data_IF_010078936727
#
_entry.id   IF_010078936727
#
_cell.length_a   1.000
_cell.length_b   1.000
_cell.length_c   1.000
_cell.angle_alpha   90.00
_cell.angle_beta   90.00
_cell.angle_gamma   90.00
#
_symmetry.space_group_name_H-M   'P 1'
#
loop_
_entity.id
_entity.type
_entity.pdbx_description
1 polymer ?
#
# COMPACT_ATOMS: atom_id res chain seq x y z
N UNK A 1 -4.85 -8.81 8.78
CA UNK A 1 -4.22 -7.76 9.20
C UNK A 1 -2.70 -7.69 9.07
N UNK A 2 -2.34 -6.80 8.97
CA UNK A 2 -0.90 -6.24 8.61
C UNK A 2 0.29 -6.62 9.81
N UNK A 3 1.08 -7.56 9.50
CA UNK A 3 2.50 -7.52 10.41
C UNK A 3 3.33 -6.34 10.80
N UNK A 4 3.21 -6.03 12.06
CA UNK A 4 3.84 -4.86 12.07
C UNK A 4 5.60 -4.63 11.69
N UNK A 5 5.63 -3.92 10.99
CA UNK A 5 7.27 -3.96 10.18
C UNK A 5 7.84 -5.05 9.27
N UNK A 6 6.79 -5.63 8.62
CA UNK A 6 6.93 -7.42 8.58
C UNK A 6 8.19 -7.21 7.57
N UNK A 7 7.89 -6.27 6.39
CA UNK A 7 8.75 -5.73 5.14
C UNK A 7 9.98 -5.63 5.63
N UNK A 8 10.10 -5.17 6.48
CA UNK A 8 11.16 -4.14 6.62
C UNK A 8 12.19 -5.18 7.84
N UNK A 9 11.71 -6.16 8.17
CA UNK A 9 12.18 -7.12 8.77
C UNK A 9 12.85 -8.36 8.13
N UNK A 10 11.70 -8.62 6.80
CA UNK A 10 11.57 -9.38 5.93
C UNK A 10 13.49 -8.96 5.01
N UNK A 11 13.41 -7.91 5.18
CA UNK A 11 14.56 -7.57 3.95
C UNK A 11 16.17 -7.22 4.94
N UNK A 12 15.55 -7.17 6.53
CA UNK A 12 16.68 -6.89 7.42
C UNK A 12 17.49 -8.24 7.94
N UNK A 13 16.79 -9.31 7.56
CA UNK A 13 17.06 -10.48 7.72
C UNK A 13 17.99 -10.98 6.57
N UNK A 14 17.97 -10.50 5.54
CA UNK A 14 19.13 -10.67 4.62
C UNK A 14 20.34 -9.52 4.59
N UNK A 15 20.69 -8.61 5.43
CA UNK A 15 21.13 -7.50 5.24
C UNK A 15 20.78 -6.58 4.65
N UNK A 16 19.51 -6.10 3.91
CA UNK A 16 18.89 -5.07 2.81
C UNK A 16 18.49 -3.61 3.85
N UNK A 17 19.11 -2.69 3.78
CA UNK A 17 18.58 -1.76 4.74
C UNK A 17 17.06 -0.98 3.83
N UNK A 18 16.04 -1.21 4.52
CA UNK A 18 14.82 0.12 3.92
C UNK A 18 14.95 1.32 3.69
N UNK A 19 15.50 1.91 2.76
CA UNK A 19 15.52 3.44 2.96
C UNK A 19 13.93 4.44 2.77
N UNK A 20 13.63 3.74 2.10
CA UNK A 20 12.28 4.24 1.62
C UNK A 20 10.84 3.14 1.55
N UNK A 21 9.89 2.72 2.20
CA UNK A 21 8.93 1.96 1.56
C UNK A 21 7.62 3.10 1.79
N UNK A 22 6.96 2.55 0.14
CA UNK A 22 5.71 3.11 -0.04
C UNK A 22 4.64 2.21 -0.66
N UNK A 23 3.45 2.04 0.16
CA UNK A 23 2.54 1.73 -0.19
C UNK A 23 1.62 2.15 -1.53
N UNK A 24 2.01 1.69 -2.85
CA UNK A 24 1.58 1.96 -4.01
C UNK A 24 0.27 1.55 -4.29
N UNK A 25 -0.64 0.39 -3.93
CA UNK A 25 -1.80 -0.04 -3.69
C UNK A 25 -2.39 -0.83 -3.11
N UNK A 26 -3.27 -1.58 -2.64
CA UNK A 26 -3.89 -2.28 -1.87
C UNK A 26 -4.98 -2.90 -2.94
N UNK A 27 -4.76 -4.22 -2.54
CA UNK A 27 -5.49 -5.20 -3.70
C UNK A 27 -5.56 -4.82 -4.99
N UNK A 28 -6.98 -4.64 -5.86
CA UNK A 28 -6.28 -3.90 -7.37
C UNK A 28 -6.50 -2.27 -6.94
N UNK A 29 -7.04 -1.78 -5.97
CA UNK A 29 -6.99 -0.26 -6.09
C UNK A 29 -5.15 0.05 -5.94
N UNK A 30 -5.50 1.33 -7.07
CA UNK A 30 -3.83 1.62 -7.15
C UNK A 30 -3.95 3.35 -6.36
N UNK A 31 -3.01 3.67 -6.12
CA UNK A 31 -2.76 5.06 -5.08
C UNK A 31 -2.77 6.06 -6.71
N UNK A 32 -2.25 6.09 -7.71
CA UNK A 32 -2.11 6.68 -8.70
C UNK A 32 -1.51 8.15 -8.34
N UNK A 33 -2.29 9.09 -8.80
CA UNK A 33 -1.79 10.12 -8.67
C UNK A 33 -2.24 11.37 -7.15
N UNK A 34 -2.23 10.19 -6.72
CA UNK A 34 -2.96 11.19 -5.03
C UNK A 34 -1.61 11.38 -3.99
N UNK A 35 -1.68 12.91 -3.95
CA UNK A 35 -0.83 13.42 -3.52
C UNK A 35 -0.55 13.38 -1.55
N UNK A 36 0.72 12.83 -1.33
CA UNK A 36 0.54 12.92 -0.18
C UNK A 36 0.07 13.75 0.86
N UNK A 37 -0.31 12.66 1.70
CA UNK A 37 -1.84 12.95 2.63
C UNK A 37 -2.79 13.67 2.68
N UNK A 38 -3.19 13.73 1.32
CA UNK A 38 -4.63 13.53 0.43
C UNK A 38 -5.40 12.24 0.39
N UNK A 39 -6.76 12.66 0.72
CA UNK A 39 -7.43 11.49 0.55
C UNK A 39 -8.50 11.82 -0.28
N UNK A 40 -9.10 11.06 -1.21
CA UNK A 40 -10.11 10.98 -1.88
C UNK A 40 -11.23 9.83 -1.82
N UNK A 41 -12.75 10.24 -2.06
CA UNK A 41 -13.49 9.03 -2.10
C UNK A 41 -13.38 8.22 -3.45
N UNK A 42 -13.69 6.76 -2.93
CA UNK A 42 -13.41 5.47 -4.47
C UNK A 42 -15.00 5.99 -5.37
N UNK A 43 -14.20 5.70 -6.94
CA UNK A 43 -15.07 5.88 -7.47
C UNK A 43 -16.27 4.42 -7.42
N UNK A 44 -17.44 4.49 -8.38
CA UNK A 44 -17.61 3.51 -7.96
C UNK A 44 -17.62 1.77 -8.81
N UNK A 45 -16.82 2.59 -9.59
CA UNK A 45 -15.93 0.84 -10.27
C UNK A 45 -14.78 0.87 -9.26
N UNK A 46 -13.98 1.72 -9.14
CA UNK A 46 -13.12 1.33 -7.52
C UNK A 46 -13.98 0.57 -6.24
N UNK A 47 -15.10 0.77 -6.16
CA UNK A 47 -15.66 0.43 -4.70
C UNK A 47 -15.87 -1.30 -5.18
N UNK A 48 -16.20 -1.19 -6.58
CA UNK A 48 -16.82 -3.02 -7.40
C UNK A 48 -15.70 -3.71 -6.85
N UNK A 49 -14.26 -3.57 -6.91
CA UNK A 49 -13.03 -4.23 -6.60
C UNK A 49 -13.11 -4.95 -5.82
N UNK A 50 -13.71 -4.22 -4.65
CA UNK A 50 -13.93 -4.63 -3.10
C UNK A 50 -14.74 -5.61 -3.09
N UNK A 51 -15.87 -5.97 -3.76
CA UNK A 51 -17.30 -6.22 -3.66
C UNK A 51 -17.33 -8.23 -4.45
N UNK A 52 -17.66 -8.84 -3.16
CA UNK A 52 -17.53 -10.42 -3.54
C UNK A 52 -18.64 -10.73 -3.13
#
# INVERSE_FOLDING_TARGET
GGQNRHIRRLLGAHDVEVLRLVRVAIGPLQLGELAKGKARHLTAEELALFQA
#
